data_IF_914889013938
#
_entry.id   IF_914889013938
#
_cell.length_a   1.000
_cell.length_b   1.000
_cell.length_c   1.000
_cell.angle_alpha   90.00
_cell.angle_beta   90.00
_cell.angle_gamma   90.00
#
_symmetry.space_group_name_H-M   'P 1'
#
loop_
_entity.id
_entity.type
_entity.pdbx_description
1 polymer ?
#
# COMPACT_ATOMS: atom_id res chain seq x y z
N UNK A 1 -24.14 10.40 -8.06
CA UNK A 1 -24.55 10.75 -6.49
C UNK A 1 -23.34 11.36 -6.13
N UNK A 2 -23.21 12.44 -4.85
CA UNK A 2 -22.41 12.88 -4.21
C UNK A 2 -21.74 12.39 -3.00
N UNK A 3 -20.75 12.20 -2.73
CA UNK A 3 -20.09 11.44 -2.04
C UNK A 3 -19.19 12.66 -0.76
N UNK A 4 -18.36 12.23 -0.14
CA UNK A 4 -18.10 12.69 0.94
C UNK A 4 -16.50 13.58 0.47
N UNK A 5 -15.86 12.94 -0.85
CA UNK A 5 -14.59 13.74 -1.57
C UNK A 5 -15.37 14.90 -1.77
N UNK A 6 -16.42 14.98 -2.79
CA UNK A 6 -16.72 16.05 -3.35
C UNK A 6 -17.08 17.69 -2.37
N UNK A 7 -17.60 17.09 -1.35
CA UNK A 7 -17.41 17.99 -0.02
C UNK A 7 -16.19 18.44 0.49
N UNK A 8 -15.04 18.08 0.20
CA UNK A 8 -13.91 18.69 0.16
C UNK A 8 -13.12 19.15 -1.02
N UNK A 9 -13.49 18.73 -2.21
CA UNK A 9 -13.44 19.48 -3.37
C UNK A 9 -14.22 20.70 -3.16
N UNK A 10 -15.51 21.17 -3.08
CA UNK A 10 -16.69 21.87 -3.23
C UNK A 10 -15.89 22.95 -1.87
N UNK A 11 -15.07 22.49 -1.11
CA UNK A 11 -14.77 23.70 -0.41
C UNK A 11 -13.57 24.14 -0.70
N UNK A 12 -12.79 23.62 -1.21
CA UNK A 12 -11.44 24.38 -1.99
C UNK A 12 -11.48 25.28 -3.23
N UNK A 13 -12.35 24.42 -3.87
CA UNK A 13 -13.13 26.06 -5.74
C UNK A 13 -13.25 26.78 -4.89
N UNK A 14 -14.37 27.03 -3.47
CA UNK A 14 -14.49 28.04 -2.77
C UNK A 14 -13.95 29.07 -1.83
N UNK A 15 -12.44 28.83 -1.83
CA UNK A 15 -11.35 28.89 -1.11
C UNK A 15 -10.59 29.57 -2.22
N UNK A 16 -10.25 28.94 -3.16
CA UNK A 16 -9.32 29.10 -4.28
C UNK A 16 -10.22 28.68 -5.89
N UNK A 17 -10.74 29.48 -6.31
CA UNK A 17 -11.16 29.09 -7.60
C UNK A 17 -10.89 29.43 -8.59
N UNK A 18 -9.69 29.58 -8.92
CA UNK A 18 -8.09 29.66 -9.35
C UNK A 18 -7.28 27.96 -9.59
N UNK A 19 -7.72 27.18 -8.66
CA UNK A 19 -7.16 25.90 -8.71
C UNK A 19 -8.04 24.29 -9.24
N UNK A 20 -7.90 24.20 -10.45
CA UNK A 20 -8.52 22.88 -10.12
C UNK A 20 -7.98 21.65 -9.28
N UNK A 21 -9.00 21.46 -8.54
CA UNK A 21 -8.51 20.59 -7.28
C UNK A 21 -9.57 18.79 -7.69
N UNK A 22 -10.06 18.77 -8.95
CA UNK A 22 -10.42 17.74 -9.49
C UNK A 22 -9.98 16.46 -9.94
N UNK A 23 -8.46 16.28 -9.98
CA UNK A 23 -7.47 15.27 -9.94
C UNK A 23 -7.74 14.68 -8.36
N UNK A 24 -7.09 15.32 -7.41
CA UNK A 24 -7.42 14.99 -6.23
C UNK A 24 -8.29 14.27 -5.66
N UNK A 25 -9.63 14.90 -6.15
CA UNK A 25 -10.75 14.40 -6.02
C UNK A 25 -10.90 12.60 -6.49
N UNK A 26 -10.02 12.18 -7.76
CA UNK A 26 -9.83 10.87 -7.73
C UNK A 26 -8.76 10.37 -7.10
N UNK A 27 -7.67 10.75 -6.66
CA UNK A 27 -7.10 10.29 -5.93
C UNK A 27 -7.55 9.86 -4.70
N UNK A 28 -8.12 10.72 -3.71
CA UNK A 28 -9.09 10.69 -2.74
C UNK A 28 -10.06 9.24 -2.47
N UNK A 29 -10.55 8.94 -3.38
CA UNK A 29 -11.52 7.99 -3.90
C UNK A 29 -10.87 6.77 -4.14
N UNK A 30 -9.97 6.72 -4.60
CA UNK A 30 -9.24 5.78 -4.47
C UNK A 30 -8.30 5.06 -3.46
N UNK A 31 -7.78 6.06 -2.59
CA UNK A 31 -7.48 6.16 -0.99
C UNK A 31 -8.45 5.27 -0.35
N UNK A 32 -9.87 6.12 -0.41
CA UNK A 32 -10.61 5.36 0.19
C UNK A 32 -11.15 3.95 0.12
N UNK A 33 -10.92 3.21 -1.27
CA UNK A 33 -11.23 2.31 -1.97
C UNK A 33 -10.10 1.37 -1.44
N UNK A 34 -8.75 1.84 -1.49
CA UNK A 34 -8.01 1.05 -1.11
C UNK A 34 -7.59 0.58 0.58
N UNK A 35 -8.24 1.88 1.25
CA UNK A 35 -8.45 1.86 2.72
C UNK A 35 -9.29 0.22 2.98
N UNK A 36 -10.36 0.45 2.27
CA UNK A 36 -11.22 -0.71 2.62
C UNK A 36 -10.33 -2.17 2.61
N UNK A 37 -9.58 -2.36 1.40
CA UNK A 37 -8.90 -3.30 0.61
C UNK A 37 -7.98 -3.38 1.77
N UNK A 38 -7.04 -2.40 2.52
CA UNK A 38 -6.18 -3.01 3.47
C UNK A 38 -6.51 -3.42 4.89
N UNK A 39 -8.11 -3.11 4.97
CA UNK A 39 -8.22 -3.41 6.60
C UNK A 39 -8.61 -5.18 6.21
N UNK A 40 -9.36 -5.70 4.88
CA UNK A 40 -9.46 -6.85 4.60
C UNK A 40 -8.85 -8.14 4.67
N UNK A 41 -7.17 -7.42 3.86
CA UNK A 41 -5.97 -8.41 3.78
C UNK A 41 -5.29 -7.82 5.23
N UNK A 42 -5.42 -6.81 6.04
CA UNK A 42 -4.74 -6.95 7.03
C UNK A 42 -5.78 -7.98 8.18
N UNK A 43 -6.35 -8.01 8.09
CA UNK A 43 -7.27 -9.24 8.67
C UNK A 43 -7.07 -10.43 8.49
N UNK A 44 -7.25 -10.50 6.95
CA UNK A 44 -6.81 -11.86 6.32
C UNK A 44 -5.43 -12.38 6.42
N UNK A 45 -4.16 -11.67 6.62
CA UNK A 45 -2.68 -11.78 7.08
C UNK A 45 -2.73 -12.46 8.50
N UNK A 46 -3.42 -11.55 9.18
CA UNK A 46 -3.22 -11.42 10.79
C UNK A 46 -3.92 -13.01 11.64
N UNK A 47 -4.94 -13.41 10.38
CA UNK A 47 -4.99 -14.81 10.43
C UNK A 47 -4.18 -15.91 10.54
N UNK A 48 -3.13 -15.31 9.98
CA UNK A 48 -2.01 -16.46 9.62
C UNK A 48 -0.77 -15.71 9.90
N UNK A 49 -0.97 -14.72 11.39
CA UNK A 49 0.13 -14.51 12.23
C UNK A 49 1.62 -13.55 10.81
N UNK A 50 0.53 -12.92 9.71
CA UNK A 50 1.92 -12.65 9.16
C UNK A 50 1.41 -11.29 8.63
N UNK A 51 1.77 -10.01 7.71
CA UNK A 51 1.66 -8.87 7.45
C UNK A 51 1.66 -9.01 6.08
N UNK A 52 1.12 -7.74 5.09
CA UNK A 52 1.09 -7.84 3.56
C UNK A 52 2.80 -7.85 3.64
N UNK A 53 3.73 -7.34 4.35
CA UNK A 53 5.20 -6.54 4.06
C UNK A 53 5.30 -8.47 4.26
N UNK A 54 5.42 -8.99 4.97
CA UNK A 54 5.90 -10.66 5.15
C UNK A 54 4.88 -11.20 3.77
N UNK A 55 4.02 -11.45 3.59
CA UNK A 55 3.27 -11.91 2.29
C UNK A 55 4.61 -11.32 0.54
N UNK A 56 4.94 -10.02 0.72
CA UNK A 56 5.25 -9.85 -0.38
C UNK A 56 6.71 -10.64 -0.09
N UNK A 57 7.38 -10.81 0.90
CA UNK A 57 8.41 -11.00 1.24
C UNK A 57 8.33 -13.01 0.67
N UNK A 58 7.63 -13.45 1.34
CA UNK A 58 7.37 -15.17 1.02
C UNK A 58 7.01 -15.07 -0.34
N UNK A 59 6.26 -14.41 -1.25
CA UNK A 59 5.80 -14.44 -2.51
C UNK A 59 6.89 -14.42 -3.19
N UNK A 60 7.57 -13.61 -3.59
CA UNK A 60 9.18 -12.92 -3.89
C UNK A 60 10.17 -14.20 -3.60
N UNK A 61 10.46 -14.29 -2.48
CA UNK A 61 11.14 -15.94 -2.70
C UNK A 61 10.60 -16.75 -3.41
N UNK A 62 9.38 -17.07 -2.99
CA UNK A 62 8.37 -17.87 -4.13
C UNK A 62 8.64 -18.12 -5.54
N UNK A 63 9.10 -16.82 -6.19
CA UNK A 63 9.25 -16.69 -7.51
C UNK A 63 10.61 -16.45 -7.81
N UNK A 64 11.56 -16.97 -6.31
CA UNK A 64 12.64 -16.79 -6.89
C UNK A 64 12.92 -18.21 -6.96
N UNK A 65 12.67 -19.21 -6.73
CA UNK A 65 12.86 -20.53 -6.75
C UNK A 65 13.07 -20.86 -5.62
N UNK A 66 12.47 -20.25 -4.22
CA UNK A 66 11.83 -20.71 -2.68
C UNK A 66 13.44 -20.44 -2.32
N UNK A 67 14.33 -19.99 -2.33
CA UNK A 67 15.49 -19.41 -1.35
C UNK A 67 16.33 -18.64 -2.71
N UNK A 68 16.56 -17.33 -2.17
CA UNK A 68 17.76 -15.67 -2.89
C UNK A 68 19.11 -15.75 -1.74
N UNK A 69 19.70 -14.75 -2.37
CA UNK A 69 20.58 -13.66 -1.45
C UNK A 69 19.40 -12.90 -1.03
N UNK A 70 20.18 -12.25 0.22
CA UNK A 70 19.61 -10.60 0.43
C UNK A 70 19.48 -9.95 -0.71
N UNK A 71 20.95 -9.79 -1.22
CA UNK A 71 20.86 -8.53 -2.38
C UNK A 71 19.75 -8.70 -3.46
N UNK A 72 19.46 -10.21 -3.89
CA UNK A 72 18.53 -10.71 -4.99
C UNK A 72 17.19 -9.79 -4.44
N UNK A 73 16.98 -10.58 -2.88
CA UNK A 73 15.40 -9.70 -2.83
C UNK A 73 15.07 -8.54 -2.14
N UNK A 74 15.77 -7.93 -2.07
CA UNK A 74 16.58 -6.09 -1.87
C UNK A 74 16.12 -6.01 -3.60
N UNK A 75 16.94 -6.38 -4.50
CA UNK A 75 16.66 -5.92 -5.74
C UNK A 75 15.02 -6.48 -6.07
N UNK A 76 14.99 -7.24 -6.00
CA UNK A 76 13.31 -7.52 -6.13
C UNK A 76 12.21 -6.86 -5.81
N UNK A 77 12.23 -6.08 -4.40
CA UNK A 77 11.38 -5.87 -3.36
C UNK A 77 11.66 -4.45 -3.57
N UNK A 78 12.72 -4.11 -3.89
CA UNK A 78 13.09 -2.46 -3.76
C UNK A 78 13.46 -1.62 -2.53
N UNK A 79 13.87 -2.53 -1.72
CA UNK A 79 13.74 -2.49 -0.50
C UNK A 79 15.32 -1.93 -0.33
N UNK A 80 15.41 -1.36 1.21
CA UNK A 80 16.92 -1.08 1.86
C UNK A 80 17.13 -2.83 2.24
N UNK A 81 18.94 -3.07 2.41
CA UNK A 81 19.00 -4.44 3.55
C UNK A 81 18.51 -4.23 4.70
N UNK A 82 18.23 -3.09 5.68
CA UNK A 82 17.68 -3.11 6.85
C UNK A 82 16.26 -3.31 7.14
N UNK A 83 15.59 -3.20 5.88
CA UNK A 83 14.57 -3.34 6.20
C UNK A 83 14.08 -4.47 5.41
N UNK A 84 14.85 -5.32 4.28
CA UNK A 84 14.59 -6.52 4.07
C UNK A 84 14.86 -7.47 5.71
N UNK A 85 16.38 -7.57 6.33
CA UNK A 85 16.61 -8.01 7.49
C UNK A 85 15.28 -8.05 8.49
N UNK A 86 14.81 -6.95 8.30
CA UNK A 86 13.50 -6.78 9.60
C UNK A 86 12.59 -7.78 9.40
N UNK A 87 12.41 -7.66 8.05
CA UNK A 87 11.20 -8.76 7.87
C UNK A 87 11.37 -10.06 7.48
N UNK A 88 12.86 -10.92 7.22
CA UNK A 88 13.15 -11.67 7.22
C UNK A 88 13.37 -12.64 8.64
N UNK A 89 14.03 -11.47 9.34
CA UNK A 89 13.90 -11.93 10.96
C UNK A 89 12.67 -12.09 11.99
N UNK A 90 11.84 -11.84 10.90
CA UNK A 90 10.10 -12.16 11.92
C UNK A 90 8.77 -13.35 10.98
N UNK A 91 10.36 -13.56 10.00
CA UNK A 91 9.25 -14.77 9.32
C UNK A 91 9.96 -16.08 9.72
#
# INVERSE_FOLDING_TARGET
MRDSVDRVIDGWCALRPDLDASPIGVVARLQRVRSHFDQELEAFFADHQLTLADFEVLATLRRLGGSSSQRALMEALGLTSGTVSVRVDRL
#
